data_IF_644141039077
#
_entry.id   IF_644141039077
#
_cell.length_a   1.000
_cell.length_b   1.000
_cell.length_c   1.000
_cell.angle_alpha   90.00
_cell.angle_beta   90.00
_cell.angle_gamma   90.00
#
_symmetry.space_group_name_H-M   'P 1'
#
loop_
_entity.id
_entity.type
_entity.pdbx_description
1 polymer ?
#
# COMPACT_ATOMS: atom_id res chain seq x y z
N UNK A 1 20.40 -7.10 3.15
CA UNK A 1 19.00 -7.60 3.42
C UNK A 1 17.89 -6.76 4.09
N UNK A 2 16.60 -7.54 3.38
CA UNK A 2 15.18 -6.51 3.90
C UNK A 2 15.58 -6.52 5.84
N UNK A 3 15.89 -7.59 6.55
CA UNK A 3 16.08 -7.51 7.84
C UNK A 3 16.89 -6.19 8.17
N UNK A 4 18.71 -6.35 7.25
CA UNK A 4 19.34 -4.74 8.36
C UNK A 4 18.90 -3.90 7.26
N UNK A 5 17.87 -3.49 6.72
CA UNK A 5 17.35 -2.29 5.94
C UNK A 5 16.04 -1.84 7.17
N UNK A 6 15.70 -2.67 7.44
CA UNK A 6 14.58 -2.64 8.67
C UNK A 6 14.96 -2.16 10.19
N UNK A 7 16.33 -2.27 10.46
CA UNK A 7 16.87 -2.79 11.75
C UNK A 7 17.45 -0.51 11.46
N UNK A 8 18.03 -0.47 10.07
CA UNK A 8 18.55 0.49 9.83
C UNK A 8 17.34 1.96 9.83
N UNK A 9 16.18 1.27 9.06
CA UNK A 9 15.43 2.31 9.34
C UNK A 9 14.29 3.16 10.63
N UNK A 10 14.56 1.70 11.50
CA UNK A 10 14.19 1.47 12.75
C UNK A 10 15.36 2.87 13.74
N UNK A 11 16.34 2.60 13.39
CA UNK A 11 17.71 3.34 14.45
C UNK A 11 17.45 4.87 13.63
N UNK A 12 16.52 5.15 12.51
CA UNK A 12 16.66 6.40 11.43
C UNK A 12 15.31 6.71 11.75
N UNK A 13 13.88 5.99 12.45
CA UNK A 13 13.13 6.47 12.95
C UNK A 13 13.06 6.96 14.53
N UNK A 14 14.07 6.32 15.16
CA UNK A 14 13.68 6.52 16.48
C UNK A 14 14.51 7.90 16.69
N UNK A 15 15.89 8.30 16.20
CA UNK A 15 16.60 9.80 15.69
C UNK A 15 15.89 10.56 14.92
N UNK A 16 14.63 10.61 14.44
CA UNK A 16 13.94 11.27 14.23
C UNK A 16 13.27 12.02 14.77
N UNK A 17 12.20 11.19 15.39
CA UNK A 17 11.14 11.55 16.68
C UNK A 17 12.14 11.89 17.81
N UNK A 18 13.25 12.11 17.87
CA UNK A 18 13.84 12.47 19.12
C UNK A 18 14.63 13.97 18.77
N UNK A 19 14.53 14.03 17.87
CA UNK A 19 15.05 14.85 17.07
C UNK A 19 13.67 15.93 16.52
N UNK A 20 12.93 15.17 16.53
CA UNK A 20 11.35 16.33 16.21
C UNK A 20 11.08 16.35 18.13
N UNK A 21 11.30 16.06 18.93
CA UNK A 21 10.92 16.64 20.06
C UNK A 21 11.63 17.25 21.05
N UNK A 22 12.69 17.13 20.69
CA UNK A 22 13.89 17.94 20.80
C UNK A 22 13.36 19.49 20.46
N UNK A 23 13.68 19.44 19.23
CA UNK A 23 13.11 20.60 18.40
C UNK A 23 11.54 21.35 18.41
N UNK A 24 10.28 20.67 18.86
CA UNK A 24 9.59 21.17 19.35
C UNK A 24 9.03 21.81 20.61
N UNK A 25 10.45 20.51 21.60
CA UNK A 25 10.30 21.58 22.93
C UNK A 25 11.03 23.30 22.93
N UNK A 26 12.06 22.99 21.88
CA UNK A 26 12.29 24.64 21.47
C UNK A 26 11.88 25.67 21.20
N UNK A 27 11.20 25.12 19.93
CA UNK A 27 9.98 25.66 19.28
C UNK A 27 8.90 26.13 19.90
N UNK A 28 8.96 25.42 20.82
CA UNK A 28 7.33 26.01 22.27
C UNK A 28 8.09 26.96 23.09
N UNK A 29 9.61 27.31 23.44
CA UNK A 29 10.17 28.30 24.05
C UNK A 29 10.20 29.72 23.24
N UNK A 30 10.62 29.23 21.88
CA UNK A 30 11.43 30.52 21.06
C UNK A 30 10.46 31.24 20.04
N UNK A 31 9.20 30.18 19.94
CA UNK A 31 8.42 30.77 18.65
C UNK A 31 9.43 30.74 16.97
N UNK A 32 10.32 30.24 17.07
CA UNK A 32 11.61 30.47 15.87
C UNK A 32 11.00 29.84 14.96
N UNK A 33 11.07 30.91 13.46
CA UNK A 33 10.63 30.28 12.30
C UNK A 33 11.41 28.79 11.49
N UNK A 34 12.50 29.37 11.77
CA UNK A 34 13.55 28.64 11.55
C UNK A 34 13.46 27.22 11.90
N UNK A 35 12.95 26.86 13.23
CA UNK A 35 12.74 26.03 14.28
C UNK A 35 11.82 25.12 13.65
N UNK A 36 10.44 25.90 13.29
CA UNK A 36 9.44 25.55 12.82
C UNK A 36 9.86 24.81 10.94
N UNK A 37 10.31 25.36 10.12
CA UNK A 37 11.17 25.13 8.88
C UNK A 37 11.64 23.98 9.00
N UNK A 38 12.38 23.66 9.94
CA UNK A 38 13.60 22.26 10.27
C UNK A 38 12.52 21.16 10.53
N UNK A 39 11.35 21.46 11.41
CA UNK A 39 9.95 20.65 12.13
C UNK A 39 9.14 20.30 10.16
N UNK A 40 9.55 21.33 9.70
CA UNK A 40 8.18 20.50 8.26
C UNK A 40 9.45 19.97 7.58
N UNK A 41 10.56 20.16 7.17
CA UNK A 41 11.65 19.37 6.51
C UNK A 41 11.92 17.87 7.06
N UNK A 42 12.00 17.60 8.70
CA UNK A 42 11.80 16.42 9.12
C UNK A 42 10.60 15.83 8.67
N UNK A 43 9.37 16.47 9.38
CA UNK A 43 7.73 15.68 8.90
C UNK A 43 8.19 15.36 6.83
N UNK A 44 8.40 16.06 6.53
CA UNK A 44 9.02 15.79 4.81
C UNK A 44 9.55 14.71 4.56
N UNK A 45 10.72 14.47 5.40
CA UNK A 45 11.60 13.67 5.51
C UNK A 45 11.35 12.11 5.78
N UNK A 46 10.21 11.96 7.22
CA UNK A 46 9.77 10.62 7.59
C UNK A 46 8.48 10.34 6.25
N UNK A 47 7.91 11.32 5.93
CA UNK A 47 7.11 10.93 5.00
C UNK A 47 7.54 10.09 3.89
N UNK A 48 8.84 10.84 3.39
CA UNK A 48 9.65 9.65 2.95
C UNK A 48 10.43 8.42 2.65
N UNK A 49 10.91 8.45 3.58
CA UNK A 49 11.24 7.62 4.39
C UNK A 49 10.06 6.17 4.77
N UNK A 50 8.69 6.44 5.18
CA UNK A 50 8.08 5.62 5.01
C UNK A 50 7.43 4.76 3.79
N UNK A 51 7.25 5.57 2.87
CA UNK A 51 7.45 5.16 1.21
C UNK A 51 8.10 4.18 0.97
N UNK A 52 9.52 4.35 1.19
CA UNK A 52 10.57 3.72 1.19
C UNK A 52 10.90 2.23 1.69
N UNK A 53 10.16 2.42 3.08
CA UNK A 53 9.83 1.03 3.90
C UNK A 53 8.67 0.39 3.18
N UNK A 54 7.73 0.58 2.38
CA UNK A 54 6.99 0.15 1.82
C UNK A 54 7.55 -0.47 0.45
N UNK A 55 8.09 0.33 -0.34
CA UNK A 55 8.81 -0.46 -1.37
C UNK A 55 9.75 -1.28 -1.35
N UNK A 56 10.57 -1.41 0.25
CA UNK A 56 11.13 -2.37 -0.01
C UNK A 56 10.86 -3.74 0.68
N UNK A 57 9.66 -3.68 1.44
CA UNK A 57 9.17 -4.40 2.26
C UNK A 57 8.41 -5.63 0.59
N UNK A 58 8.52 -4.36 -0.57
CA UNK A 58 7.93 -4.92 -1.86
C UNK A 58 8.94 -5.88 -2.82
N UNK A 59 9.74 -5.07 -2.88
CA UNK A 59 11.32 -5.38 -3.28
C UNK A 59 11.76 -6.94 -2.84
N UNK A 60 11.72 -7.07 -1.50
CA UNK A 60 12.08 -8.08 -0.45
C UNK A 60 11.01 -8.87 -0.16
N UNK A 61 9.44 -9.14 -1.18
CA UNK A 61 8.68 -9.54 -0.85
C UNK A 61 8.87 -11.08 -0.23
N UNK A 62 9.71 -11.76 -0.97
CA UNK A 62 10.14 -13.06 -0.82
C UNK A 62 10.68 -13.94 0.40
N UNK A 63 11.65 -12.25 1.37
CA UNK A 63 12.35 -12.38 2.23
C UNK A 63 11.02 -11.99 3.41
N UNK A 64 10.82 -11.28 2.98
CA UNK A 64 9.74 -10.77 3.97
C UNK A 64 8.35 -11.98 4.16
N UNK A 65 8.09 -12.85 3.50
CA UNK A 65 7.23 -14.19 3.33
C UNK A 65 7.66 -15.06 4.41
N UNK A 66 8.94 -15.13 3.89
CA UNK A 66 10.09 -16.46 4.40
C UNK A 66 10.56 -15.93 5.87
N UNK A 67 10.36 -14.74 6.81
CA UNK A 67 10.71 -14.15 7.90
C UNK A 67 9.45 -14.66 8.76
N UNK A 68 8.33 -14.34 8.04
CA UNK A 68 7.10 -14.59 9.10
C UNK A 68 6.69 -15.89 9.02
N UNK A 69 6.73 -16.65 7.88
CA UNK A 69 6.52 -17.81 7.56
C UNK A 69 7.38 -18.95 8.48
N UNK A 70 8.93 -18.64 8.70
CA UNK A 70 9.85 -19.64 9.04
C UNK A 70 10.51 -19.31 10.75
N UNK A 71 10.21 -17.85 10.41
CA UNK A 71 11.31 -16.94 11.81
C UNK A 71 9.74 -16.43 12.55
N UNK A 72 8.67 -16.59 13.11
CA UNK A 72 7.57 -15.88 13.37
C UNK A 72 8.23 -14.99 14.77
N UNK A 73 8.91 -15.49 15.12
CA UNK A 73 9.48 -14.66 16.31
C UNK A 73 9.86 -13.39 16.50
N UNK A 74 10.93 -13.64 15.52
CA UNK A 74 11.88 -12.57 14.87
C UNK A 74 10.73 -11.33 14.13
N UNK A 75 9.93 -12.01 13.65
CA UNK A 75 9.21 -11.09 12.93
C UNK A 75 8.27 -10.68 13.47
N UNK A 76 7.58 -10.93 15.07
CA UNK A 76 7.18 -10.60 16.35
C UNK A 76 7.90 -9.33 16.54
N UNK A 77 9.55 -9.53 16.69
CA UNK A 77 9.76 -8.21 17.13
C UNK A 77 10.05 -7.00 16.44
N UNK A 78 9.94 -7.31 14.84
CA UNK A 78 9.79 -6.28 14.09
C UNK A 78 8.24 -5.63 13.96
N UNK A 79 7.08 -6.39 14.43
CA UNK A 79 6.07 -6.09 15.14
C UNK A 79 6.00 -5.06 15.88
N UNK A 80 6.29 -5.48 17.11
CA UNK A 80 6.28 -5.21 18.41
C UNK A 80 7.26 -3.45 18.39
N UNK A 81 8.41 -3.23 17.86
CA UNK A 81 9.01 -2.20 17.30
C UNK A 81 8.56 -0.71 16.88
N UNK A 82 8.63 0.02 18.16
CA UNK A 82 7.62 1.63 18.39
C UNK A 82 7.81 2.11 17.45
N UNK A 83 9.10 2.18 16.06
CA UNK A 83 9.50 3.06 14.96
C UNK A 83 9.04 2.48 13.78
N UNK A 84 9.21 1.46 13.64
CA UNK A 84 8.76 0.57 12.27
C UNK A 84 7.77 -0.08 12.70
N UNK A 85 6.93 -1.17 13.47
CA UNK A 85 6.22 -1.88 13.79
C UNK A 85 4.75 -1.42 13.11
N UNK A 86 4.70 -0.42 13.18
CA UNK A 86 3.12 0.24 12.30
C UNK A 86 3.14 0.00 10.71
N UNK A 87 4.52 -0.56 10.42
CA UNK A 87 4.75 -0.53 8.87
C UNK A 87 4.88 -1.37 8.69
N UNK A 88 5.36 -2.17 9.04
CA UNK A 88 5.44 -3.91 9.32
C UNK A 88 4.32 -3.93 8.84
N UNK A 89 3.24 -4.16 9.89
CA UNK A 89 1.80 -5.05 9.81
C UNK A 89 0.94 -4.13 9.05
N UNK A 90 1.08 -3.16 8.60
CA UNK A 90 0.20 -2.71 7.62
C UNK A 90 0.79 -3.65 6.00
N UNK A 91 1.81 -4.53 5.87
CA UNK A 91 2.17 -5.42 4.73
C UNK A 91 2.12 -6.51 5.45
N UNK A 92 2.09 -7.08 6.65
CA UNK A 92 2.59 -7.97 7.09
C UNK A 92 0.83 -9.50 6.78
N UNK A 93 0.28 -8.89 6.16
CA UNK A 93 -1.21 -9.55 5.05
C UNK A 93 -0.16 -9.95 3.72
N UNK A 94 0.31 -9.30 3.12
CA UNK A 94 1.12 -9.78 2.16
C UNK A 94 2.11 -11.33 1.95
N UNK A 95 2.53 -11.70 3.05
CA UNK A 95 2.69 -13.21 3.75
C UNK A 95 1.98 -14.02 3.65
N UNK A 96 0.99 -13.95 3.55
CA UNK A 96 -0.20 -14.81 3.32
C UNK A 96 -0.87 -15.33 2.03
N UNK A 97 -0.03 -14.49 0.90
CA UNK A 97 0.34 -15.03 -0.42
C UNK A 97 0.10 -16.34 -0.85
N UNK A 98 -0.50 -17.06 -1.25
CA UNK A 98 -0.15 -18.40 -2.09
C UNK A 98 -0.39 -18.44 -3.25
N UNK A 99 -0.11 -19.27 -4.23
CA UNK A 99 -0.33 -19.66 -5.50
C UNK A 99 -1.68 -20.38 -5.35
N UNK A 100 -2.65 -20.11 -6.17
CA UNK A 100 -3.56 -21.02 -6.20
C UNK A 100 -3.72 -21.22 -7.46
N UNK A 101 -4.57 -22.42 -8.13
CA UNK A 101 -4.97 -23.03 -9.36
C UNK A 101 -6.30 -21.89 -9.83
N UNK A 102 -6.57 -22.07 -10.95
CA UNK A 102 -7.64 -21.14 -11.54
C UNK A 102 -9.10 -21.11 -10.94
N UNK A 103 -9.38 -23.18 -10.10
CA UNK A 103 -10.41 -23.32 -9.98
C UNK A 103 -11.01 -22.43 -8.30
N UNK A 104 -9.79 -22.43 -7.61
CA UNK A 104 -9.47 -21.87 -6.58
C UNK A 104 -9.87 -20.80 -6.33
N UNK A 105 -9.20 -19.59 -7.45
CA UNK A 105 -9.44 -18.55 -7.89
C UNK A 105 -11.14 -17.96 -7.45
N UNK A 106 -11.60 -19.06 -8.73
CA UNK A 106 -12.64 -18.38 -8.75
C UNK A 106 -13.61 -18.42 -7.82
N UNK A 107 -13.76 -19.66 -7.18
CA UNK A 107 -14.59 -20.24 -5.97
C UNK A 107 -14.19 -19.16 -4.88
N UNK A 108 -13.19 -18.98 -4.45
CA UNK A 108 -12.30 -17.27 -3.72
C UNK A 108 -13.25 -16.30 -4.36
N UNK A 109 -13.11 -15.55 -5.30
CA UNK A 109 -13.82 -14.41 -5.84
C UNK A 109 -15.03 -14.37 -5.78
N UNK A 110 -15.70 -15.38 -5.92
CA UNK A 110 -17.20 -15.77 -5.66
C UNK A 110 -17.39 -15.48 -4.41
N UNK A 111 -16.86 -16.39 -3.35
CA UNK A 111 -17.23 -15.67 -1.90
C UNK A 111 -16.54 -14.54 -1.63
N UNK A 112 -15.54 -14.22 -2.12
CA UNK A 112 -15.14 -12.86 -1.91
C UNK A 112 -16.40 -11.49 -2.47
N UNK A 113 -16.46 -11.56 -3.22
CA UNK A 113 -17.32 -11.04 -4.10
C UNK A 113 -19.33 -11.27 -3.58
N UNK A 114 -19.75 -11.45 -2.66
CA UNK A 114 -20.98 -12.35 -2.20
C UNK A 114 -20.84 -11.65 -0.52
N UNK A 115 -19.49 -11.86 0.05
CA UNK A 115 -19.31 -11.20 1.13
C UNK A 115 -19.11 -9.40 1.13
N UNK A 116 -18.58 -9.46 0.54
CA UNK A 116 -18.56 -7.80 -0.11
C UNK A 116 -19.69 -6.82 -0.36
N UNK A 117 -20.92 -7.77 -0.88
CA UNK A 117 -22.10 -7.63 -1.24
C UNK A 117 -22.71 -7.01 -0.03
N UNK A 118 -22.79 -8.76 0.57
CA UNK A 118 -23.49 -8.46 1.85
C UNK A 118 -22.83 -7.14 3.19
N UNK A 119 -21.42 -6.90 3.62
CA UNK A 119 -21.13 -5.44 3.52
C UNK A 119 -21.71 -4.36 2.97
N UNK A 120 -21.65 -4.08 2.12
CA UNK A 120 -22.73 -2.92 1.37
C UNK A 120 -24.01 -2.89 1.65
N UNK A 121 -24.41 -3.87 1.70
CA UNK A 121 -26.26 -3.84 2.51
C UNK A 121 -26.07 -3.64 3.67
N UNK A 122 -25.17 -4.28 4.40
CA UNK A 122 -25.40 -4.38 6.00
C UNK A 122 -24.99 -2.68 6.26
N UNK A 123 -23.81 -1.85 5.84
CA UNK A 123 -23.46 -0.45 5.69
C UNK A 123 -24.40 0.20 5.41
N UNK A 124 -25.24 0.11 4.47
CA UNK A 124 -26.60 1.17 3.88
C UNK A 124 -27.48 1.09 5.25
N UNK A 125 -28.27 -0.65 5.94
CA UNK A 125 -28.81 -0.92 6.77
C UNK A 125 -28.55 0.04 8.01
N UNK A 126 -27.05 -0.45 8.62
CA UNK A 126 -26.53 0.09 9.93
C UNK A 126 -27.25 1.72 9.76
N UNK A 127 -26.97 2.58 8.64
CA UNK A 127 -26.74 3.64 8.51
C UNK A 127 -27.78 4.43 9.00
N UNK A 128 -29.26 3.59 8.57
CA UNK A 128 -30.61 3.74 8.59
C UNK A 128 -30.90 3.35 10.21
N UNK A 129 -30.41 2.47 10.98
CA UNK A 129 -31.23 1.73 11.91
C UNK A 129 -31.12 2.90 13.45
N UNK A 130 -32.02 2.33 13.76
CA UNK A 130 -32.57 3.26 15.26
C UNK A 130 -32.60 2.21 15.98
N UNK A 131 -31.52 2.80 17.27
CA UNK A 131 -31.84 2.16 18.63
C UNK A 131 -30.84 1.45 18.49
N UNK A 132 -30.44 0.53 19.46
CA UNK A 132 -29.63 -0.76 19.76
C UNK A 132 -29.25 -1.70 18.56
N UNK A 133 -28.42 -2.15 18.31
CA UNK A 133 -28.16 -3.54 17.02
C UNK A 133 -28.76 -4.62 18.46
N UNK A 134 -29.30 -5.52 17.38
CA UNK A 134 -29.87 -6.70 17.54
C UNK A 134 -28.70 -7.54 16.79
N UNK A 135 -27.83 -8.05 17.92
CA UNK A 135 -26.81 -8.84 17.07
C UNK A 135 -27.56 -10.45 16.05
N UNK A 136 -28.51 -10.96 16.46
CA UNK A 136 -29.20 -12.63 15.88
C UNK A 136 -29.86 -11.64 15.05
N UNK A 137 -30.57 -10.78 14.50
CA UNK A 137 -31.14 -10.06 13.40
C UNK A 137 -29.79 -9.68 12.37
N UNK A 138 -29.02 -9.22 12.93
CA UNK A 138 -27.90 -8.93 12.09
C UNK A 138 -26.83 -10.38 11.34
N UNK A 139 -26.71 -10.56 12.46
CA UNK A 139 -25.56 -12.46 12.19
C UNK A 139 -26.72 -13.13 11.18
N UNK A 140 -27.60 -13.15 11.02
CA UNK A 140 -28.64 -14.39 10.58
C UNK A 140 -29.10 -13.77 9.11
N UNK A 141 -29.05 -12.28 8.98
CA UNK A 141 -28.96 -11.44 7.74
C UNK A 141 -27.91 -11.29 7.08
N UNK A 142 -26.58 -10.87 7.38
CA UNK A 142 -25.34 -11.17 7.02
C UNK A 142 -24.69 -11.94 7.90
N UNK A 143 -24.59 -13.06 7.47
CA UNK A 143 -23.01 -14.10 7.75
C UNK A 143 -21.91 -13.83 7.61
N UNK A 144 -21.40 -12.29 7.15
CA UNK A 144 -20.21 -12.25 7.11
C UNK A 144 -19.71 -11.02 8.01
N UNK A 145 -21.36 -10.84 9.29
CA UNK A 145 -20.93 -9.96 10.56
C UNK A 145 -21.14 -10.83 11.29
N UNK A 146 -21.45 -11.97 11.55
CA UNK A 146 -21.66 -12.90 13.00
C UNK A 146 -20.30 -12.98 13.36
N UNK A 147 -21.05 -13.27 14.98
CA UNK A 147 -19.82 -12.74 15.81
C UNK A 147 -18.96 -11.82 15.84
N UNK A 148 -19.27 -10.61 14.96
CA UNK A 148 -18.25 -9.41 15.18
C UNK A 148 -19.22 -8.22 15.50
N UNK A 149 -20.69 -8.17 15.60
CA UNK A 149 -21.84 -7.07 15.96
C UNK A 149 -21.62 -7.69 17.69
N UNK A 150 -21.88 -6.87 18.14
CA UNK A 150 -22.21 -7.83 20.06
C UNK A 150 -23.61 -6.71 20.18
N UNK A 151 -24.80 -7.25 21.12
CA UNK A 151 -25.81 -6.55 21.01
C UNK A 151 -25.26 -5.51 21.99
N UNK A 152 -26.07 -4.02 22.18
CA UNK A 152 -26.02 -3.22 22.52
C UNK A 152 -25.00 -2.04 22.16
N UNK A 153 -24.26 -2.59 20.84
CA UNK A 153 -23.09 -1.58 20.10
C UNK A 153 -23.56 -0.47 19.46
N UNK A 154 -23.59 0.82 20.09
CA UNK A 154 -23.98 1.51 18.92
C UNK A 154 -23.77 1.80 17.37
N UNK A 155 -24.54 1.97 16.93
CA UNK A 155 -24.26 2.31 15.03
C UNK A 155 -22.60 2.84 14.49
N UNK A 156 -22.49 3.73 15.09
CA UNK A 156 -21.14 4.41 14.95
C UNK A 156 -19.92 3.30 14.88
N UNK A 157 -19.79 2.51 16.04
CA UNK A 157 -19.04 0.75 16.63
C UNK A 157 -19.08 0.08 15.07
N UNK A 158 -20.72 -0.46 14.97
CA UNK A 158 -21.13 -1.47 14.08
C UNK A 158 -20.23 -0.92 12.54
N UNK A 159 -20.61 0.11 12.56
CA UNK A 159 -20.30 0.73 10.90
C UNK A 159 -18.94 0.68 10.75
N UNK A 160 -17.78 1.26 12.41
CA UNK A 160 -16.36 1.01 11.90
C UNK A 160 -15.99 -0.61 11.84
N UNK A 161 -16.63 -1.33 12.64
CA UNK A 161 -16.71 -2.88 12.38
C UNK A 161 -16.72 -3.25 11.05
N UNK A 162 -17.78 -3.13 10.18
CA UNK A 162 -18.07 -2.94 8.85
C UNK A 162 -17.08 -2.54 8.03
N UNK A 163 -16.95 -1.14 8.48
CA UNK A 163 -15.49 -0.39 7.84
C UNK A 163 -13.98 -1.70 7.52
N UNK A 164 -13.81 -1.96 9.09
CA UNK A 164 -12.75 -2.91 9.32
C UNK A 164 -12.43 -4.08 8.34
N UNK A 165 -13.63 -4.89 8.63
CA UNK A 165 -14.34 -6.02 7.47
C UNK A 165 -13.77 -5.98 6.32
N UNK A 166 -14.64 -5.01 5.80
CA UNK A 166 -14.29 -4.31 3.84
C UNK A 166 -12.84 -4.36 4.26
N UNK A 167 -11.90 -3.97 4.86
CA UNK A 167 -10.28 -3.50 4.52
C UNK A 167 -9.93 -4.94 4.66
N UNK A 168 -10.32 -5.69 5.34
CA UNK A 168 -9.84 -7.05 5.55
C UNK A 168 -10.41 -8.15 3.79
N UNK A 169 -11.68 -8.09 3.66
CA UNK A 169 -11.78 -8.40 2.21
C UNK A 169 -11.22 -7.83 1.28
N UNK A 170 -10.93 -6.56 1.29
CA UNK A 170 -10.15 -6.09 0.18
C UNK A 170 -8.84 -6.85 0.01
N UNK A 171 -7.93 -6.66 1.88
CA UNK A 171 -6.83 -7.53 1.05
C UNK A 171 -6.48 -8.67 0.54
N UNK A 172 -7.67 -9.63 1.04
CA UNK A 172 -7.71 -10.71 0.75
C UNK A 172 -8.34 -11.09 -0.75
N UNK A 173 -9.01 -10.11 -1.00
CA UNK A 173 -9.10 -10.12 -2.60
C UNK A 173 -7.67 -9.46 -3.40
N UNK A 174 -6.95 -8.93 -2.64
CA UNK A 174 -5.68 -8.88 -3.71
C UNK A 174 -4.92 -9.76 -3.65
N UNK A 175 -4.83 -10.74 -2.51
CA UNK A 175 -4.24 -11.74 -2.34
C UNK A 175 -4.35 -12.48 -3.72
N UNK A 176 -5.71 -12.98 -3.94
CA UNK A 176 -6.48 -13.82 -5.01
C UNK A 176 -6.12 -12.61 -6.58
N UNK A 177 -6.39 -11.60 -6.71
CA UNK A 177 -6.42 -10.83 -7.62
C UNK A 177 -4.61 -10.97 -8.21
N UNK A 178 -3.54 -11.31 -7.46
CA UNK A 178 -2.10 -11.59 -7.61
C UNK A 178 -2.02 -12.67 -8.70
N UNK A 179 -2.64 -13.59 -8.59
CA UNK A 179 -2.22 -14.86 -8.85
C UNK A 179 -2.35 -14.80 -10.22
N UNK A 180 -1.71 -15.95 -11.25
CA UNK A 180 -2.02 -16.34 -12.56
C UNK A 180 -3.27 -16.44 -12.60
N UNK A 181 -4.22 -16.93 -13.67
CA UNK A 181 -4.09 -15.58 -15.11
C UNK A 181 -4.50 -14.49 -14.47
N UNK A 182 -5.33 -14.37 -13.30
CA UNK A 182 -6.18 -13.04 -13.16
C UNK A 182 -5.14 -12.13 -13.23
N UNK A 183 -4.29 -11.74 -12.67
CA UNK A 183 -3.28 -10.84 -12.61
C UNK A 183 -2.90 -10.38 -13.90
N UNK A 184 -2.80 -10.57 -14.87
CA UNK A 184 -2.52 -9.95 -16.41
C UNK A 184 -3.71 -9.42 -16.65
N UNK A 185 -4.82 -9.66 -16.40
CA UNK A 185 -6.59 -9.07 -16.67
C UNK A 185 -6.17 -7.98 -15.86
N UNK A 186 -6.02 -7.50 -14.02
CA UNK A 186 -5.71 -6.71 -13.32
C UNK A 186 -4.40 -5.23 -14.35
N UNK A 187 -3.83 -6.22 -14.78
CA UNK A 187 -2.21 -5.39 -14.81
C UNK A 187 -2.72 -4.61 -16.58
N UNK A 188 -3.18 -5.24 -17.13
CA UNK A 188 -3.86 -4.81 -18.33
C UNK A 188 -4.88 -3.21 -18.27
N UNK A 189 -5.62 -3.86 -17.16
CA UNK A 189 -6.64 -2.71 -16.71
C UNK A 189 -5.75 -1.40 -15.98
N UNK A 190 -5.04 -1.63 -15.28
CA UNK A 190 -4.24 -0.47 -14.49
C UNK A 190 -3.21 -0.02 -15.66
N UNK A 191 -2.27 -0.51 -16.44
CA UNK A 191 -1.51 0.04 -17.32
C UNK A 191 -2.43 1.06 -18.70
N UNK A 192 -4.17 0.49 -18.81
CA UNK A 192 -4.21 1.20 -19.40
C UNK A 192 -4.97 2.76 -18.77
N UNK A 193 -4.86 2.51 -17.13
CA UNK A 193 -5.57 3.73 -16.44
C UNK A 193 -4.88 4.49 -16.46
N UNK A 194 -3.18 3.51 -16.46
CA UNK A 194 -1.51 4.57 -16.94
C UNK A 194 -1.71 5.24 -17.50
N UNK A 195 -1.62 4.80 -19.08
CA UNK A 195 -1.43 5.21 -20.25
C UNK A 195 -2.18 6.56 -20.49
N UNK A 196 -4.10 6.41 -20.08
CA UNK A 196 -4.95 7.21 -19.76
C UNK A 196 -4.45 8.94 -19.15
N UNK A 197 -3.67 8.47 -17.76
CA UNK A 197 -3.13 9.47 -16.74
C UNK A 197 -2.38 10.23 -17.25
N UNK A 198 -1.30 9.62 -18.17
CA UNK A 198 0.08 9.87 -18.75
C UNK A 198 -0.64 10.68 -20.10
N UNK A 199 -1.62 10.58 -20.52
CA UNK A 199 -1.65 11.29 -21.93
C UNK A 199 -2.43 12.68 -20.88
N UNK A 200 -3.38 12.93 -20.44
CA UNK A 200 -3.67 13.70 -19.52
C UNK A 200 -2.99 14.81 -19.03
N UNK A 201 -2.05 14.14 -18.15
CA UNK A 201 -0.47 14.94 -18.03
C UNK A 201 0.34 15.86 -18.92
N UNK A 202 0.48 14.97 -20.02
CA UNK A 202 1.11 15.88 -21.02
C UNK A 202 0.19 16.36 -21.49
N UNK A 203 -1.44 16.74 -22.04
CA UNK A 203 -2.39 17.24 -22.26
C UNK A 203 -2.03 18.75 -21.47
N UNK A 204 -1.97 18.44 -19.61
CA UNK A 204 -2.30 19.53 -18.88
C UNK A 204 -0.84 20.19 -18.94
N UNK A 205 0.42 19.87 -19.22
CA UNK A 205 1.47 20.14 -19.46
C UNK A 205 1.46 21.07 -20.54
N UNK A 206 1.12 21.13 -21.29
CA UNK A 206 1.17 21.37 -23.04
C UNK A 206 0.26 22.91 -22.37
N UNK A 207 -0.90 22.84 -21.76
CA UNK A 207 -1.73 23.80 -21.82
C UNK A 207 -1.43 24.52 -20.32
N UNK A 208 -0.61 24.32 -19.41
CA UNK A 208 0.27 25.03 -18.60
C UNK A 208 1.50 26.17 -19.42
N UNK A 209 2.04 25.36 -20.28
CA UNK A 209 2.95 25.74 -21.14
C UNK A 209 2.39 26.92 -22.14
N UNK A 210 1.32 26.82 -22.62
CA UNK A 210 0.47 28.04 -22.97
C UNK A 210 -0.11 29.16 -22.24
N UNK A 211 -0.15 28.63 -20.78
CA UNK A 211 -0.73 30.06 -20.45
C UNK A 211 0.21 30.98 -19.57
N UNK A 212 1.66 30.35 -20.10
CA UNK A 212 2.52 30.85 -19.73
C UNK A 212 2.44 32.12 -19.96
N UNK A 213 2.28 34.16 -19.63
CA UNK A 213 2.11 35.00 -20.07
C UNK A 213 0.76 35.64 -20.29
N UNK A 214 -0.40 34.91 -20.01
CA UNK A 214 -1.88 34.99 -19.90
C UNK A 214 -2.25 35.61 -18.50
N UNK A 215 -1.33 36.27 -17.90
CA UNK A 215 -1.97 36.73 -16.14
C UNK A 215 -2.31 35.39 -15.12
N UNK A 216 -1.82 36.14 -14.00
CA UNK A 216 -1.36 34.96 -12.70
C UNK A 216 -2.41 34.29 -12.57
N UNK A 217 -3.83 34.30 -12.87
CA UNK A 217 -4.84 33.74 -12.49
C UNK A 217 -5.20 32.47 -13.35
N UNK A 218 -4.88 32.66 -14.77
CA UNK A 218 -4.78 31.54 -15.56
C UNK A 218 -3.07 30.35 -15.44
N UNK A 219 -2.43 31.01 -15.57
CA UNK A 219 -1.17 30.15 -14.82
C UNK A 219 -1.19 29.28 -13.44
N UNK A 220 -1.98 30.09 -12.57
CA UNK A 220 -1.98 29.15 -11.43
C UNK A 220 -3.05 28.54 -11.85
N UNK A 221 -4.07 28.73 -12.43
CA UNK A 221 -5.21 27.41 -12.22
C UNK A 221 -4.73 26.43 -13.35
N UNK A 222 -3.81 26.99 -14.64
CA UNK A 222 -3.32 25.85 -15.27
C UNK A 222 -2.14 25.00 -14.12
N UNK A 223 -1.49 25.65 -13.77
CA UNK A 223 -0.40 24.61 -12.36
C UNK A 223 -1.26 23.78 -11.77
N UNK A 224 -2.49 24.58 -11.07
CA UNK A 224 -2.88 23.53 -10.16
C UNK A 224 -3.50 22.20 -10.97
N UNK A 225 -4.02 22.19 -11.81
CA UNK A 225 -4.94 21.06 -12.74
C UNK A 225 -3.86 20.57 -12.84
N UNK A 226 -2.49 21.05 -13.84
CA UNK A 226 -1.37 19.80 -13.79
C UNK A 226 -0.53 18.84 -12.60
N UNK A 227 -0.57 19.87 -11.70
CA UNK A 227 -0.26 19.02 -10.03
C UNK A 227 -1.82 18.27 -9.67
N UNK A 228 -2.67 18.27 -10.25
CA UNK A 228 -3.57 17.67 -10.22
C UNK A 228 -3.46 15.81 -11.00
N UNK A 229 -3.14 16.62 -11.99
CA UNK A 229 -2.76 15.38 -13.24
C UNK A 229 -1.65 14.39 -12.88
N UNK A 230 -0.54 15.22 -12.63
CA UNK A 230 0.81 14.53 -12.03
C UNK A 230 0.71 13.64 -10.12
N UNK A 231 -0.28 13.83 -9.41
CA UNK A 231 -0.55 13.31 -8.44
C UNK A 231 -1.63 12.13 -8.83
N UNK A 232 -2.50 12.21 -9.84
CA UNK A 232 -3.23 11.21 -10.16
C UNK A 232 -2.43 10.18 -11.15
N UNK A 233 -1.47 10.34 -11.73
CA UNK A 233 -0.48 9.64 -12.45
C UNK A 233 0.02 8.72 -11.14
N UNK A 234 0.24 9.39 -11.07
CA UNK A 234 1.79 9.18 -9.20
C UNK A 234 0.84 7.97 -8.78
N UNK A 235 -0.34 8.48 -7.91
CA UNK A 235 -1.06 7.09 -7.48
C UNK A 235 -1.73 6.25 -8.21
N UNK A 236 -1.70 5.86 -9.42
CA UNK A 236 -1.67 4.78 -10.53
C UNK A 236 -0.74 3.68 -10.12
N UNK A 237 0.50 4.52 -11.17
CA UNK A 237 1.45 4.41 -10.90
C UNK A 237 2.08 3.21 -9.97
N UNK A 238 1.84 3.90 -8.60
CA UNK A 238 1.83 3.30 -7.18
C UNK A 238 1.45 2.04 -7.21
N UNK A 239 0.19 1.93 -7.26
CA UNK A 239 -0.76 0.46 -7.68
C UNK A 239 -0.37 -0.71 -8.61
N UNK A 240 0.31 0.36 -9.75
CA UNK A 240 0.48 -0.82 -10.90
C UNK A 240 2.33 -1.46 -10.38
N UNK A 241 3.06 -0.70 -9.72
CA UNK A 241 3.75 -1.17 -9.01
C UNK A 241 4.48 -2.25 -7.81
N UNK A 242 2.80 -1.85 -6.99
CA UNK A 242 2.67 -2.66 -6.01
C UNK A 242 2.05 -3.72 -6.38
N UNK A 243 1.42 -4.22 -7.40
CA UNK A 243 0.51 -5.15 -8.08
C UNK A 243 1.56 -6.15 -8.82
N UNK A 244 2.48 -5.31 -9.19
CA UNK A 244 3.51 -6.48 -10.20
C UNK A 244 4.89 -7.00 -9.01
N UNK A 245 5.03 -6.48 -8.16
CA UNK A 245 5.87 -6.69 -6.74
C UNK A 245 5.52 -7.40 -5.80
N UNK A 246 3.72 -7.32 -5.74
CA UNK A 246 3.25 -8.04 -4.67
C UNK A 246 3.56 -9.97 -5.57
N UNK A 247 3.67 -10.06 -6.89
CA UNK A 247 3.74 -11.34 -7.25
C UNK A 247 5.57 -11.62 -7.76
N UNK A 248 6.64 -11.71 -7.11
CA UNK A 248 7.46 -11.69 -7.83
C UNK A 248 7.73 -12.36 -9.29
N UNK A 249 7.72 -13.72 -8.82
CA UNK A 249 7.44 -14.91 -9.88
C UNK A 249 7.29 -14.32 -11.30
N UNK A 250 5.83 -13.76 -11.15
CA UNK A 250 5.07 -13.21 -12.06
C UNK A 250 5.99 -11.97 -13.02
N UNK A 251 6.44 -11.07 -11.87
CA UNK A 251 7.51 -9.67 -12.56
C UNK A 251 8.63 -10.59 -13.02
N UNK A 252 8.75 -11.15 -12.82
CA UNK A 252 10.32 -12.05 -13.45
C UNK A 252 9.79 -12.39 -14.78
N UNK A 253 9.02 -13.57 -14.65
CA UNK A 253 8.50 -13.85 -16.06
C UNK A 253 7.86 -12.92 -17.27
N UNK A 254 7.57 -11.86 -16.87
CA UNK A 254 7.01 -10.90 -17.30
C UNK A 254 7.64 -9.98 -18.06
N UNK A 255 8.59 -9.51 -16.89
CA UNK A 255 9.34 -8.72 -17.48
C UNK A 255 10.50 -9.70 -18.38
N UNK A 256 10.36 -10.52 -19.14
CA UNK A 256 11.59 -11.71 -20.26
C UNK A 256 10.46 -12.02 -21.20
N UNK A 257 9.07 -11.95 -21.19
CA UNK A 257 8.33 -11.97 -22.38
C UNK A 257 7.94 -10.73 -22.99
N UNK A 258 8.05 -9.76 -22.23
CA UNK A 258 7.97 -8.07 -23.03
C UNK A 258 6.70 -8.20 -23.17
N UNK A 259 5.83 -6.61 -23.42
CA UNK A 259 5.05 -6.30 -23.97
C UNK A 259 5.03 -5.42 -25.38
N UNK A 260 3.91 -5.59 -26.20
CA UNK A 260 4.26 -5.06 -27.46
C UNK A 260 3.57 -4.13 -27.13
N UNK A 261 3.67 -2.82 -27.17
CA UNK A 261 3.04 -1.11 -27.31
C UNK A 261 3.18 -0.67 -27.89
N UNK A 262 2.04 0.20 -29.13
CA UNK A 262 2.05 0.55 -30.64
C UNK A 262 2.78 1.69 -30.54
N UNK A 263 2.37 2.98 -29.19
CA UNK A 263 3.00 4.12 -29.09
C UNK A 263 4.61 3.76 -28.56
N UNK A 264 5.02 4.74 -29.18
CA UNK A 264 6.64 4.37 -28.87
C UNK A 264 7.29 5.32 -27.54
N UNK A 265 6.20 6.71 -27.29
CA UNK A 265 6.43 7.10 -26.23
C UNK A 265 5.80 6.55 -25.02
N UNK A 266 4.90 6.28 -24.84
CA UNK A 266 4.19 5.54 -23.69
C UNK A 266 4.86 3.65 -23.94
N UNK A 267 5.82 3.34 -25.32
CA UNK A 267 6.60 2.40 -24.60
C UNK A 267 7.77 2.53 -24.18
N UNK A 268 8.17 3.49 -24.12
CA UNK A 268 9.73 3.77 -23.11
C UNK A 268 8.81 4.36 -22.38
N UNK A 269 8.19 5.20 -21.63
CA UNK A 269 7.85 4.84 -20.54
C UNK A 269 8.13 3.93 -19.74
N UNK A 270 6.64 3.15 -20.39
CA UNK A 270 6.49 1.75 -19.63
C UNK A 270 7.79 0.69 -19.51
N UNK A 271 8.63 0.70 -20.56
CA UNK A 271 9.90 0.04 -20.73
C UNK A 271 10.63 0.54 -19.14
N UNK A 272 11.28 1.78 -19.03
CA UNK A 272 11.59 2.36 -18.17
C UNK A 272 10.52 1.80 -16.94
N UNK A 273 9.81 2.11 -16.61
CA UNK A 273 9.02 1.92 -15.79
C UNK A 273 9.06 0.59 -15.76
N UNK A 274 8.49 -0.47 -15.95
CA UNK A 274 8.96 -1.84 -15.63
C UNK A 274 10.66 -1.79 -15.16
N UNK A 275 11.17 -1.58 -16.09
CA UNK A 275 12.81 -1.67 -15.94
C UNK A 275 12.80 -1.12 -14.53
N UNK A 276 12.80 0.00 -13.88
CA UNK A 276 13.15 0.43 -12.46
C UNK A 276 12.28 -0.50 -11.12
N UNK A 277 11.22 -1.63 -11.59
CA UNK A 277 11.03 -2.24 -10.92
C UNK A 277 11.80 -3.50 -10.67
N UNK A 278 12.14 -3.35 -8.95
CA UNK A 278 13.46 -4.55 -9.07
C UNK A 278 12.92 -5.79 -7.83
N UNK A 279 12.93 -7.24 -7.89
CA UNK A 279 12.69 -7.87 -6.67
C UNK A 279 13.77 -8.74 -6.69
N UNK A 280 14.26 -8.83 -5.07
CA UNK A 280 15.26 -9.24 -4.95
C UNK A 280 14.99 -10.83 -4.67
N UNK A 281 15.83 -11.63 -4.88
CA UNK A 281 15.82 -13.30 -5.08
C UNK A 281 16.44 -13.83 -3.82
N UNK A 282 15.90 -14.70 -2.95
CA UNK A 282 15.97 -14.83 -1.55
C UNK A 282 17.13 -15.69 -1.47
N UNK A 283 17.79 -15.55 -1.05
CA UNK A 283 19.27 -16.78 -0.73
C UNK A 283 18.37 -17.23 0.61
N UNK A 284 18.12 -18.35 0.64
CA UNK A 284 17.83 -18.88 1.70
C UNK A 284 18.89 -19.14 2.95
N UNK A 285 20.23 -19.59 2.45
CA UNK A 285 21.59 -19.77 2.98
C UNK A 285 21.96 -18.52 4.23
N UNK A 286 22.34 -17.53 3.14
CA UNK A 286 22.56 -15.96 3.32
C UNK A 286 20.96 -15.61 4.63
N UNK A 287 19.81 -15.89 4.38
CA UNK A 287 18.83 -15.06 5.48
C UNK A 287 18.95 -16.87 6.29
N UNK A 288 19.45 -17.74 6.50
CA UNK A 288 19.66 -18.53 7.63
C UNK A 288 20.64 -18.05 8.73
N UNK A 289 21.79 -18.00 8.14
CA UNK A 289 23.31 -17.44 8.69
C UNK A 289 22.19 -16.29 9.67
N UNK A 290 21.92 -15.06 8.62
CA UNK A 290 21.90 -13.68 9.34
C UNK A 290 20.74 -13.67 10.22
N UNK A 291 19.49 -14.72 10.31
CA UNK A 291 18.77 -14.67 11.23
C UNK A 291 20.01 -15.45 12.42
N UNK A 292 20.16 -16.14 12.36
CA UNK A 292 21.01 -17.59 13.53
C UNK A 292 21.90 -16.17 14.20
N UNK A 293 22.85 -15.67 13.50
CA UNK A 293 23.31 -14.33 14.20
C UNK A 293 22.57 -13.62 15.27
N UNK A 294 21.63 -12.87 14.73
CA UNK A 294 20.58 -12.16 15.66
C UNK A 294 19.83 -12.72 16.85
N UNK A 295 19.66 -13.86 16.38
CA UNK A 295 18.74 -15.14 17.40
C UNK A 295 20.46 -15.10 18.75
N UNK A 296 21.33 -15.42 18.33
CA UNK A 296 22.65 -15.23 19.01
C UNK A 296 22.95 -14.08 19.87
N UNK A 297 22.72 -13.03 19.40
CA UNK A 297 23.12 -11.27 19.76
C UNK A 297 21.92 -11.17 21.03
N UNK A 298 20.62 -12.05 20.72
CA UNK A 298 19.36 -11.67 21.69
C UNK A 298 19.24 -12.18 22.78
#
# INVERSE_FOLDING_TARGET
MLIDYLEDAAREFGGMKEKQKELFAKYKQTMDRTIRDELAALKKNAIVKKREIYEKIYENLDEFRVLKNQYPALFQVYLDDENIGKFVSKKAWLSSFKEMKMDEIQKALAVLSSKMKQLEESKSELEKWIGAIDEKAIGATWPVLKGRIQSGMSKDEALQIVSDIKKELKRSAWLVLVNEPVILNQIHRFLNRLKTAIKEETAKRDAQERAKGHGTYQEFKAKQELDAAVKKRVRIEKKCRHLLMANPKFLRSFKKKGMLWRDKSIAQFMNGFLGSLNTVDVNQNELAKEVRKRIERA
#
